data_IF_353081672226
#
_entry.id   IF_353081672226
#
_cell.length_a   1.000
_cell.length_b   1.000
_cell.length_c   1.000
_cell.angle_alpha   90.00
_cell.angle_beta   90.00
_cell.angle_gamma   90.00
#
_symmetry.space_group_name_H-M   'P 1'
#
loop_
_entity.id
_entity.type
_entity.pdbx_description
1 polymer ?
#
# COMPACT_ATOMS: atom_id res chain seq x y z
N UNK A 1 -10.22 17.27 -1.85
CA UNK A 1 -11.22 17.09 -0.97
C UNK A 1 -10.42 16.11 0.12
N UNK A 2 -9.78 16.39 1.48
CA UNK A 2 -9.47 15.72 2.32
C UNK A 2 -10.64 14.07 2.46
N UNK A 3 -9.73 13.02 2.69
CA UNK A 3 -10.14 12.05 2.86
C UNK A 3 -10.58 11.33 4.23
N UNK A 4 -12.13 11.19 4.28
CA UNK A 4 -12.59 10.91 5.24
C UNK A 4 -11.92 9.70 6.15
N UNK A 5 -11.13 9.98 7.69
CA UNK A 5 -10.53 8.77 8.58
C UNK A 5 -11.40 7.46 8.24
N UNK A 6 -12.74 7.82 8.76
CA UNK A 6 -13.20 6.54 8.71
C UNK A 6 -13.67 5.74 7.02
N UNK A 7 -13.66 5.94 6.45
CA UNK A 7 -13.84 5.67 4.76
C UNK A 7 -12.55 5.16 4.52
N UNK A 8 -10.76 5.71 4.75
CA UNK A 8 -9.83 5.40 4.30
C UNK A 8 -9.72 4.23 5.47
N UNK A 9 -9.92 3.68 6.97
CA UNK A 9 -9.91 3.06 7.44
C UNK A 9 -10.26 1.68 6.87
N UNK A 10 -11.55 1.59 6.59
CA UNK A 10 -12.39 0.34 5.65
C UNK A 10 -12.23 0.36 4.55
N UNK A 11 -11.07 1.08 3.82
CA UNK A 11 -10.10 0.89 2.49
C UNK A 11 -9.42 0.02 2.80
N UNK A 12 -8.63 0.26 3.71
CA UNK A 12 -6.87 -0.46 4.39
C UNK A 12 -7.71 -1.68 4.62
N UNK A 13 -8.75 -1.63 5.49
CA UNK A 13 -9.01 -3.24 5.79
C UNK A 13 -9.29 -4.76 5.14
N UNK A 14 -10.19 -3.79 3.68
CA UNK A 14 -10.66 -4.23 2.68
C UNK A 14 -9.49 -4.40 1.86
N UNK A 15 -8.18 -4.01 1.80
CA UNK A 15 -6.79 -4.39 1.52
C UNK A 15 -6.10 -5.19 2.15
N UNK A 16 -6.28 -5.31 3.61
CA UNK A 16 -5.58 -6.35 4.34
C UNK A 16 -6.25 -7.61 3.54
N UNK A 17 -7.78 -7.61 3.95
CA UNK A 17 -8.60 -8.86 3.80
C UNK A 17 -7.74 -9.89 2.86
N UNK A 18 -7.69 -8.26 1.25
CA UNK A 18 -7.17 -9.20 -0.11
C UNK A 18 -5.76 -9.32 0.06
N UNK A 19 -4.97 -9.32 1.05
CA UNK A 19 -3.81 -9.35 0.60
C UNK A 19 -3.13 -10.62 1.70
N UNK A 20 -4.30 -10.77 3.27
CA UNK A 20 -4.30 -12.17 3.28
C UNK A 20 -4.39 -13.31 2.58
N UNK A 21 -5.84 -12.88 2.22
CA UNK A 21 -6.25 -14.12 1.29
C UNK A 21 -5.41 -14.40 -0.28
N UNK A 22 -4.57 -13.52 -0.44
CA UNK A 22 -2.82 -13.58 -1.60
C UNK A 22 -2.27 -14.25 -1.07
N UNK A 23 -1.79 -14.50 0.59
CA UNK A 23 -0.70 -14.68 0.96
C UNK A 23 -0.91 -16.19 1.22
N UNK A 24 0.73 -16.64 1.11
CA UNK A 24 0.90 -18.26 1.52
C UNK A 24 1.55 -18.56 3.02
N UNK A 25 0.57 -18.72 3.90
CA UNK A 25 1.22 -19.39 4.44
C UNK A 25 2.41 -19.51 5.07
N UNK A 26 3.66 -18.65 6.10
CA UNK A 26 4.81 -19.20 6.17
C UNK A 26 5.55 -19.22 5.15
N UNK A 27 5.51 -18.27 4.05
CA UNK A 27 6.14 -17.93 2.90
C UNK A 27 6.50 -16.41 2.82
N UNK A 28 6.85 -15.80 2.30
CA UNK A 28 7.48 -14.58 2.32
C UNK A 28 6.79 -13.66 1.55
N UNK A 29 6.31 -12.66 1.21
CA UNK A 29 5.44 -11.86 -0.28
C UNK A 29 6.72 -10.66 0.48
N UNK A 30 7.19 -10.47 -1.50
CA UNK A 30 7.92 -9.32 -1.47
C UNK A 30 6.99 -8.16 -1.64
N UNK A 31 7.83 -7.25 -1.14
CA UNK A 31 7.13 -5.40 -0.74
C UNK A 31 6.33 -4.97 -2.57
N UNK A 32 5.52 -4.54 -2.63
CA UNK A 32 4.89 -4.30 -3.68
C UNK A 32 3.76 -2.84 -3.12
N UNK A 33 4.41 -2.13 -3.73
CA UNK A 33 3.50 -0.74 -4.21
C UNK A 33 2.24 -1.07 -4.34
N UNK A 34 1.29 -0.40 -4.02
CA UNK A 34 0.01 0.09 -4.62
C UNK A 34 -0.03 1.29 -4.84
N UNK A 35 -1.08 1.73 -5.35
CA UNK A 35 -1.34 3.34 -6.02
C UNK A 35 -2.86 3.38 -6.06
N UNK A 36 -3.79 3.85 -5.50
CA UNK A 36 -5.04 4.06 -5.99
C UNK A 36 -5.87 4.17 -4.84
N UNK A 37 -7.02 3.14 -4.85
CA UNK A 37 -8.18 3.17 -3.38
C UNK A 37 -7.79 1.78 -3.04
N UNK A 38 -7.47 1.41 -1.67
CA UNK A 38 -7.08 0.28 -1.31
C UNK A 38 -8.39 -0.27 -1.21
N UNK A 39 -8.64 -1.74 -1.24
CA UNK A 39 -9.66 -2.69 -1.34
C UNK A 39 -9.97 -2.43 -2.58
N UNK A 40 -10.33 -1.46 -3.47
CA UNK A 40 -10.69 -1.19 -5.18
C UNK A 40 -9.47 -1.30 -6.11
N UNK A 41 -9.83 -0.58 -7.00
CA UNK A 41 -8.70 -0.30 -8.71
C UNK A 41 -7.30 0.52 -7.96
N UNK A 42 -6.67 0.12 -7.98
CA UNK A 42 -5.47 0.60 -8.36
C UNK A 42 -4.36 -0.25 -9.00
N UNK A 43 -3.02 0.78 -9.19
CA UNK A 43 -2.17 0.37 -9.70
C UNK A 43 -1.10 -0.27 -8.81
N UNK A 44 -0.06 -1.27 -9.32
CA UNK A 44 0.78 -2.21 -8.32
C UNK A 44 2.02 -1.98 -9.03
N UNK A 45 3.24 -1.95 -8.26
CA UNK A 45 4.31 -1.98 -8.61
C UNK A 45 5.41 -2.30 -7.81
N UNK A 46 6.53 -3.73 -8.53
CA UNK A 46 7.55 -4.43 -7.71
C UNK A 46 8.50 -3.78 -8.10
N UNK A 47 9.45 -3.85 -6.86
CA UNK A 47 10.94 -3.52 -6.77
C UNK A 47 11.77 -4.24 -7.76
N UNK A 48 12.14 -3.04 -8.65
CA UNK A 48 12.75 -3.43 -9.51
C UNK A 48 14.25 -3.03 -9.51
N UNK A 49 15.58 -3.72 -9.61
CA UNK A 49 17.34 -4.09 -8.82
C UNK A 49 17.25 -2.82 -9.80
N UNK A 50 17.30 -2.23 -11.00
CA UNK A 50 17.80 -1.61 -11.93
C UNK A 50 17.26 0.12 -11.78
N UNK A 51 15.95 -0.21 -10.86
CA UNK A 51 15.22 1.05 -10.45
C UNK A 51 16.00 2.14 -9.22
N UNK A 52 16.06 3.23 -9.23
CA UNK A 52 17.02 3.99 -8.33
C UNK A 52 15.74 4.42 -7.71
N UNK A 53 15.57 5.41 -6.79
CA UNK A 53 14.65 6.21 -6.25
C UNK A 53 14.07 7.47 -7.03
N UNK A 54 14.99 7.96 -7.91
CA UNK A 54 14.60 9.17 -9.14
C UNK A 54 13.86 8.23 -10.33
N UNK A 55 14.14 7.33 -10.45
CA UNK A 55 13.81 6.77 -11.66
C UNK A 55 11.76 6.12 -11.34
N UNK A 56 11.79 5.95 -9.68
CA UNK A 56 10.91 5.23 -9.48
C UNK A 56 9.72 6.72 -8.96
N UNK A 57 10.28 7.80 -8.79
CA UNK A 57 9.68 8.79 -8.68
C UNK A 57 9.07 9.40 -9.73
N UNK A 58 9.97 9.09 -11.30
CA UNK A 58 9.28 9.43 -12.16
C UNK A 58 7.90 8.08 -13.27
N UNK A 59 8.40 6.77 -12.13
CA UNK A 59 7.01 6.29 -12.80
C UNK A 59 6.06 6.42 -11.86
N UNK A 60 5.87 6.61 -10.45
CA UNK A 60 4.91 7.52 -9.65
C UNK A 60 4.38 8.87 -10.55
N UNK A 61 4.70 9.67 -11.01
CA UNK A 61 4.57 10.38 -11.53
C UNK A 61 3.72 10.33 -13.05
N UNK A 62 3.80 9.24 -13.44
CA UNK A 62 3.19 8.95 -14.95
C UNK A 62 2.22 8.66 -14.79
N UNK A 63 1.67 7.20 -13.45
CA UNK A 63 1.25 6.98 -12.50
C UNK A 63 0.05 7.89 -12.35
N UNK A 64 0.11 8.47 -11.81
CA UNK A 64 -0.49 10.01 -11.37
C UNK A 64 -1.20 10.95 -12.65
N UNK A 65 -0.61 11.02 -13.70
CA UNK A 65 -0.92 11.53 -15.07
C UNK A 65 -2.14 10.85 -15.67
N UNK A 66 -2.43 9.69 -15.12
CA UNK A 66 -3.11 8.40 -15.88
C UNK A 66 -4.28 8.06 -14.70
N UNK A 67 -4.63 8.86 -13.69
CA UNK A 67 -5.45 8.59 -12.67
C UNK A 67 -6.36 9.80 -12.82
N UNK A 68 -7.81 9.72 -12.18
CA UNK A 68 -8.85 11.00 -12.07
C UNK A 68 -8.68 11.41 -10.54
N UNK A 69 -7.51 12.41 -10.83
CA UNK A 69 -7.39 13.39 -9.96
C UNK A 69 -8.70 14.11 -9.37
N UNK A 70 -9.37 14.37 -10.03
CA UNK A 70 -10.49 14.74 -9.72
C UNK A 70 -11.29 14.36 -8.81
N UNK A 71 -11.77 13.12 -9.23
CA UNK A 71 -12.65 11.89 -8.43
C UNK A 71 -12.29 11.70 -7.34
N UNK A 72 -10.69 11.25 -6.56
CA UNK A 72 -10.62 10.67 -5.54
C UNK A 72 -8.98 10.88 -5.57
N UNK A 73 -8.26 11.27 -4.07
CA UNK A 73 -7.11 11.24 -3.93
C UNK A 73 -6.26 9.69 -3.74
N UNK A 74 -5.33 9.30 -4.62
CA UNK A 74 -5.06 7.72 -4.81
C UNK A 74 -4.29 8.05 -3.60
N UNK A 75 -4.39 6.47 -2.72
CA UNK A 75 -4.00 6.41 -1.51
C UNK A 75 -2.42 5.19 -1.81
N UNK A 76 -1.24 5.52 -1.49
CA UNK A 76 0.20 5.00 -1.33
C UNK A 76 -0.06 3.82 -0.22
N UNK A 77 -0.14 2.49 -0.56
CA UNK A 77 0.03 1.64 0.39
C UNK A 77 1.50 0.27 -0.16
N UNK A 78 1.92 -0.05 0.51
CA UNK A 78 3.06 -1.04 0.35
C UNK A 78 2.40 -2.47 1.35
N UNK A 79 2.28 -3.52 0.62
CA UNK A 79 2.17 -4.68 1.13
C UNK A 79 3.26 -5.74 1.26
N UNK A 80 3.83 -6.42 2.36
CA UNK A 80 4.76 -7.00 2.57
C UNK A 80 4.49 -8.02 3.74
N UNK A 81 5.15 -9.14 3.82
CA UNK A 81 5.83 -9.98 4.98
C UNK A 81 7.03 -9.08 5.82
N UNK A 82 7.21 -9.33 7.12
CA UNK A 82 7.78 -8.77 7.76
C UNK A 82 6.73 -8.27 9.03
N UNK A 83 8.02 -7.38 10.18
CA UNK A 83 7.97 -6.85 11.43
C UNK A 83 6.85 -5.73 10.88
N UNK A 84 5.31 -5.12 11.63
CA UNK A 84 4.79 -3.97 11.43
C UNK A 84 5.65 -3.11 11.89
N UNK A 85 6.65 -2.51 11.65
CA UNK A 85 7.77 -1.42 11.98
C UNK A 85 8.22 -0.92 10.77
N UNK A 86 9.10 0.13 10.84
CA UNK A 86 9.76 1.24 9.19
C UNK A 86 11.10 0.26 8.78
N UNK A 87 11.24 0.23 7.57
CA UNK A 87 12.28 -0.55 6.87
C UNK A 87 12.78 0.31 6.33
N UNK A 88 14.18 -0.11 5.67
CA UNK A 88 14.63 0.38 4.85
C UNK A 88 14.02 0.97 3.74
N UNK A 89 13.31 -0.42 3.09
CA UNK A 89 12.84 -0.59 1.79
C UNK A 89 11.45 0.39 1.55
N UNK A 90 10.80 0.44 2.97
CA UNK A 90 9.43 1.01 2.83
C UNK A 90 10.03 2.95 2.91
N UNK A 91 11.31 3.10 3.24
CA UNK A 91 11.59 4.29 3.26
C UNK A 91 11.83 4.78 1.91
N UNK A 92 12.53 3.84 1.40
CA UNK A 92 12.79 4.00 -0.30
C UNK A 92 11.56 4.19 -0.96
N UNK A 93 10.71 3.58 -0.82
CA UNK A 93 8.93 3.79 -1.58
C UNK A 93 8.84 5.00 -1.36
N UNK A 94 8.85 5.62 0.32
CA UNK A 94 7.99 6.27 0.48
C UNK A 94 8.69 7.80 -0.18
N UNK A 95 9.97 7.96 -0.36
CA UNK A 95 10.99 8.90 -0.84
C UNK A 95 10.21 9.03 -2.34
N UNK A 96 10.21 7.48 -2.99
CA UNK A 96 9.88 8.06 -4.42
C UNK A 96 8.08 8.49 -4.55
N UNK A 97 7.36 8.17 -3.77
CA UNK A 97 6.01 7.95 -3.37
C UNK A 97 5.89 10.04 -3.44
N UNK A 98 6.49 10.42 -2.12
CA UNK A 98 6.61 11.87 -1.75
C UNK A 98 6.99 12.39 -2.84
N UNK A 99 7.81 12.22 -3.33
CA UNK A 99 8.85 13.41 -4.53
C UNK A 99 7.19 13.17 -5.60
N UNK A 100 7.02 12.35 -6.56
CA UNK A 100 6.14 11.86 -7.64
C UNK A 100 5.22 12.75 -7.07
N UNK A 101 4.13 12.84 -5.86
CA UNK A 101 3.27 13.61 -5.35
C UNK A 101 3.26 14.71 -5.20
N UNK A 102 4.78 15.24 -5.01
CA UNK A 102 5.15 16.51 -4.68
C UNK A 102 5.13 17.29 -6.17
N UNK A 103 5.40 16.33 -7.22
CA UNK A 103 5.37 16.83 -8.63
C UNK A 103 4.14 17.19 -9.49
N UNK A 104 3.49 16.65 -8.62
CA UNK A 104 1.60 16.98 -9.05
C UNK A 104 1.20 17.66 -8.36
N UNK A 105 1.81 18.55 -7.39
CA UNK A 105 0.81 19.62 -6.21
C UNK A 105 0.06 19.09 -5.52
N UNK A 106 0.18 17.49 -5.12
CA UNK A 106 -0.86 16.92 -4.49
C UNK A 106 -0.63 16.61 -2.88
N UNK A 107 -1.25 16.46 -1.75
CA UNK A 107 -0.64 16.15 -0.79
C UNK A 107 -1.05 14.65 -0.59
N UNK A 108 0.10 14.35 0.48
CA UNK A 108 0.13 12.46 0.68
C UNK A 108 -1.21 12.20 1.61
N UNK A 109 -2.33 11.48 1.39
CA UNK A 109 -3.27 11.02 2.27
C UNK A 109 -2.81 10.42 3.81
N UNK A 110 -1.51 10.01 3.44
CA UNK A 110 -0.35 9.04 4.24
C UNK A 110 0.51 8.05 3.61
N UNK A 111 0.95 7.73 4.08
CA UNK A 111 2.04 6.22 3.46
C UNK A 111 1.86 5.00 4.24
N UNK A 112 1.17 4.23 3.95
CA UNK A 112 1.05 2.71 4.83
C UNK A 112 1.90 1.70 4.18
N UNK A 113 1.82 1.02 5.45
CA UNK A 113 2.77 -0.13 5.36
C UNK A 113 1.76 -1.03 6.17
N UNK A 114 1.76 -2.18 5.19
CA UNK A 114 0.73 -3.71 5.63
C UNK A 114 1.15 -4.82 5.84
N UNK A 115 1.43 -5.26 6.55
CA UNK A 115 1.62 -6.58 6.55
C UNK A 115 0.25 -7.65 7.24
N UNK A 116 0.33 -9.00 7.01
CA UNK A 116 -0.61 -9.54 7.62
C UNK A 116 -1.25 -9.48 8.51
N UNK A 117 -0.87 -8.81 9.64
CA UNK A 117 -1.69 -8.28 10.38
C UNK A 117 -2.36 -6.83 10.62
N UNK A 118 -1.61 -6.27 10.03
CA UNK A 118 -2.50 -4.53 10.01
C UNK A 118 -1.47 -3.89 9.48
N UNK A 119 -1.60 -2.38 9.68
CA UNK A 119 -0.58 -1.42 9.07
C UNK A 119 -0.68 -0.68 9.95
N UNK A 120 0.74 0.52 9.40
CA UNK A 120 1.07 2.14 10.17
C UNK A 120 1.20 2.81 8.78
N UNK A 121 0.70 4.18 9.53
CA UNK A 121 1.14 5.10 8.84
C UNK A 121 2.41 5.92 8.90
N UNK A 122 3.78 6.15 7.92
CA UNK A 122 4.68 6.11 8.03
C UNK A 122 5.14 7.62 8.54
N UNK A 123 3.74 8.27 7.87
CA UNK A 123 4.49 9.71 8.07
C UNK A 123 3.91 10.68 9.44
N UNK A 124 3.50 9.40 10.21
CA UNK A 124 2.78 9.87 11.60
C UNK A 124 3.92 8.98 12.37
N UNK A 125 3.60 9.24 13.91
CA UNK A 125 4.38 8.58 14.84
C UNK A 125 3.13 7.88 15.87
N UNK A 126 2.27 7.20 14.77
CA UNK A 126 1.19 6.74 15.63
C UNK A 126 1.36 4.98 15.61
N UNK A 127 0.65 4.20 16.45
CA UNK A 127 0.98 3.14 17.15
C UNK A 127 0.19 2.17 15.60
N UNK A 128 0.71 1.26 15.43
CA UNK A 128 0.22 0.44 14.04
C UNK A 128 -1.44 0.20 14.88
N UNK A 129 -2.43 -0.26 13.77
CA UNK A 129 -3.48 -1.00 13.71
C UNK A 129 -3.77 -1.98 12.81
N UNK A 130 -3.91 -2.89 14.21
CA UNK A 130 -4.11 -4.13 14.27
C UNK A 130 -5.46 -4.86 14.18
N UNK A 131 -5.46 -5.59 12.78
CA UNK A 131 -6.81 -6.26 12.38
C UNK A 131 -6.42 -7.96 12.35
N UNK A 132 -7.56 -8.50 12.92
CA UNK A 132 -7.49 -10.09 12.75
C UNK A 132 -8.33 -9.97 11.10
N UNK A 133 -7.86 -10.96 10.97
CA UNK A 133 -7.79 -11.50 9.46
C UNK A 133 -8.28 -12.86 9.32
N UNK A 134 -8.92 -13.53 9.26
CA UNK A 134 -9.19 -15.18 9.46
C UNK A 134 -9.33 -15.31 7.81
N UNK A 135 -7.85 -16.42 7.52
CA UNK A 135 -8.34 -17.65 6.38
C UNK A 135 -9.03 -17.37 6.18
N UNK A 136 -9.95 -17.84 5.23
CA UNK A 136 -10.63 -19.34 4.98
C UNK A 136 -10.23 -20.39 4.69
N UNK A 137 -10.17 -21.58 5.34
CA UNK A 137 -9.75 -22.81 5.23
C UNK A 137 -10.25 -23.28 3.77
N UNK A 138 -9.36 -23.27 2.95
CA UNK A 138 -9.73 -23.96 1.74
C UNK A 138 -10.71 -25.43 2.14
N UNK A 139 -11.79 -24.98 1.37
CA UNK A 139 -12.52 -26.33 0.82
C UNK A 139 -11.92 -27.62 0.91
N UNK A 140 -12.01 -28.20 1.48
CA UNK A 140 -11.04 -29.58 0.87
C UNK A 140 -12.08 -29.71 -0.27
N UNK A 141 -11.38 -29.94 -1.75
CA UNK A 141 -11.54 -30.96 -2.92
C UNK A 141 -12.07 -31.84 -2.44
N UNK A 142 -13.75 -32.22 -2.08
CA UNK A 142 -13.96 -33.69 -1.84
C UNK A 142 -13.46 -34.42 -2.86
N UNK A 143 -12.39 -35.70 -3.48
CA UNK A 143 -12.47 -35.71 -4.57
C UNK A 143 -14.13 -36.72 -5.20
#
# INVERSE_FOLDING_TARGET
VPLDPDLLHEQLRRALIRFVGSTVPRQRSPAVLHLGTPGSAHLTFEQQPAYDSGLWADVIERALDGLDLDRSTPVPWVTRTGELSPGDHDFGWFAAVREGFGRHGLDLPGFFVMNQHGWFDLTTDTEPTLCRVRRRKRRALSA
#
